data_IF_141534958492
#
_entry.id   IF_141534958492
#
_cell.length_a   1.000
_cell.length_b   1.000
_cell.length_c   1.000
_cell.angle_alpha   90.00
_cell.angle_beta   90.00
_cell.angle_gamma   90.00
#
_symmetry.space_group_name_H-M   'P 1'
#
loop_
_entity.id
_entity.type
_entity.pdbx_description
1 polymer ?
#
# COMPACT_ATOMS: atom_id res chain seq x y z
N UNK A 1 13.47 6.05 -4.90
CA UNK A 1 12.66 5.35 -3.83
C UNK A 1 14.01 4.80 -2.73
N UNK A 2 14.26 4.97 -1.54
CA UNK A 2 14.98 4.51 -0.55
C UNK A 2 15.10 3.57 -0.50
N UNK A 3 15.79 2.34 -0.26
CA UNK A 3 15.92 0.67 0.22
C UNK A 3 15.61 0.98 1.93
N UNK A 4 15.78 -0.13 2.41
CA UNK A 4 16.04 -0.26 3.93
C UNK A 4 17.43 -0.03 4.34
N UNK A 5 18.64 -0.41 3.46
CA UNK A 5 19.68 0.07 3.80
C UNK A 5 19.67 1.70 4.25
N UNK A 6 19.40 2.11 2.87
CA UNK A 6 19.00 3.77 3.18
C UNK A 6 18.64 4.29 4.52
N UNK A 7 17.70 3.94 4.65
CA UNK A 7 16.71 3.94 6.66
C UNK A 7 17.45 3.06 7.14
N UNK A 8 18.23 2.33 7.26
CA UNK A 8 19.09 2.12 8.42
C UNK A 8 19.91 3.15 8.11
N UNK A 9 21.03 3.52 7.26
CA UNK A 9 22.13 4.53 7.89
C UNK A 9 21.30 6.17 8.19
N UNK A 10 19.53 6.32 7.92
CA UNK A 10 18.75 7.22 8.48
C UNK A 10 18.95 7.18 9.68
N UNK A 11 18.59 6.16 10.80
CA UNK A 11 17.93 6.07 11.58
C UNK A 11 19.50 6.43 12.62
N UNK A 12 20.94 5.36 11.33
CA UNK A 12 22.00 5.72 12.74
C UNK A 12 22.26 6.62 12.74
N UNK A 13 22.11 8.11 11.86
CA UNK A 13 22.70 9.24 11.39
C UNK A 13 21.42 10.52 12.04
N UNK A 14 20.27 10.32 11.94
CA UNK A 14 19.29 10.65 12.67
C UNK A 14 18.56 11.13 13.82
N UNK A 15 19.38 9.60 14.64
CA UNK A 15 17.92 9.16 15.28
C UNK A 15 19.21 8.41 16.57
N UNK A 16 20.00 8.36 16.04
CA UNK A 16 21.57 7.95 17.64
C UNK A 16 21.08 8.12 18.94
N UNK A 17 20.59 9.18 19.69
CA UNK A 17 19.96 9.53 20.79
C UNK A 17 18.60 8.65 20.93
N UNK A 18 17.95 8.77 20.27
CA UNK A 18 16.63 7.93 20.64
C UNK A 18 16.83 6.21 20.34
N UNK A 19 17.70 6.17 19.43
CA UNK A 19 18.12 4.65 18.84
C UNK A 19 19.41 4.35 19.48
N UNK A 20 20.10 4.20 20.76
CA UNK A 20 21.37 3.92 21.10
C UNK A 20 22.23 2.94 20.64
N UNK A 21 21.38 1.55 20.99
CA UNK A 21 21.62 0.48 20.35
C UNK A 21 21.33 -0.28 18.87
N UNK A 22 21.02 0.80 18.05
CA UNK A 22 20.37 -0.34 16.42
C UNK A 22 21.85 -0.67 16.47
N UNK A 23 20.90 -1.91 16.01
CA UNK A 23 21.91 -3.73 15.44
C UNK A 23 22.51 -3.12 14.27
N UNK A 24 23.17 -3.99 13.89
CA UNK A 24 24.21 -3.75 12.31
C UNK A 24 23.00 -3.98 11.43
N UNK A 25 23.29 -3.57 10.24
CA UNK A 25 22.23 -4.09 9.07
C UNK A 25 21.34 -5.60 8.98
N UNK A 26 22.64 -6.51 9.57
CA UNK A 26 22.10 -8.17 8.91
C UNK A 26 21.36 -8.35 10.05
N UNK A 27 21.49 -7.66 11.34
CA UNK A 27 20.80 -8.02 12.74
C UNK A 27 19.51 -6.94 12.15
N UNK A 28 19.43 -5.91 12.01
CA UNK A 28 18.26 -5.38 11.62
C UNK A 28 17.45 -5.73 10.90
N UNK A 29 17.92 -6.18 9.57
CA UNK A 29 17.33 -7.08 8.45
C UNK A 29 16.08 -8.29 9.35
N UNK A 30 16.94 -8.87 9.89
CA UNK A 30 16.45 -10.41 10.93
C UNK A 30 15.21 -10.03 11.80
N UNK A 31 15.77 -8.70 11.94
CA UNK A 31 14.70 -8.20 13.47
C UNK A 31 13.46 -7.97 12.69
N UNK A 32 13.34 -7.19 11.66
CA UNK A 32 12.51 -6.74 10.93
C UNK A 32 11.76 -7.96 10.12
N UNK A 33 12.52 -8.54 9.64
CA UNK A 33 11.90 -9.95 9.05
C UNK A 33 10.92 -10.51 10.33
N UNK A 34 11.46 -11.30 11.62
CA UNK A 34 10.79 -11.67 12.15
C UNK A 34 9.86 -10.95 13.19
N UNK A 35 9.76 -9.40 12.81
CA UNK A 35 8.92 -8.88 13.14
C UNK A 35 7.81 -8.23 12.28
N UNK A 36 7.53 -8.89 11.22
CA UNK A 36 6.81 -8.38 9.74
C UNK A 36 5.33 -8.88 10.58
N UNK A 37 4.78 -9.51 11.19
CA UNK A 37 3.46 -9.92 11.58
C UNK A 37 3.09 -9.41 12.64
N UNK A 38 4.34 -8.70 13.28
CA UNK A 38 3.61 -7.92 14.65
C UNK A 38 3.49 -6.43 14.00
N UNK A 39 4.35 -6.23 12.81
CA UNK A 39 4.24 -4.92 12.14
C UNK A 39 2.83 -4.63 11.35
N UNK A 40 2.11 -6.02 10.26
CA UNK A 40 1.11 -6.22 9.89
C UNK A 40 -0.21 -5.73 11.02
N UNK A 41 -0.13 -6.50 12.09
CA UNK A 41 -1.20 -6.46 13.28
C UNK A 41 -1.43 -5.10 13.60
N UNK A 42 -0.58 -4.66 13.79
CA UNK A 42 -0.35 -2.91 14.40
C UNK A 42 -0.89 -2.45 13.28
N UNK A 43 -0.65 -2.67 12.27
CA UNK A 43 -0.96 -1.29 10.91
C UNK A 43 -2.67 -1.85 10.74
N UNK A 44 -2.92 -2.90 10.68
CA UNK A 44 -4.29 -3.46 10.95
C UNK A 44 -5.08 -2.57 11.92
N UNK A 45 -4.48 -2.96 13.34
CA UNK A 45 -4.83 -2.09 14.63
C UNK A 45 -5.09 -0.57 14.04
N UNK A 46 -4.00 0.16 13.62
CA UNK A 46 -4.55 1.17 13.49
C UNK A 46 -5.46 1.85 12.25
N UNK A 47 -5.41 0.88 11.22
CA UNK A 47 -6.51 1.43 10.55
C UNK A 47 -8.23 1.23 10.85
N UNK A 48 -8.28 0.19 11.67
CA UNK A 48 -9.22 0.00 12.67
C UNK A 48 -9.99 1.02 13.45
N UNK A 49 -8.45 1.57 14.00
CA UNK A 49 -8.70 3.11 15.20
C UNK A 49 -8.94 4.46 14.26
N UNK A 50 -9.42 4.10 13.04
CA UNK A 50 -8.49 5.13 12.09
C UNK A 50 -10.05 5.21 11.76
N UNK A 51 -10.92 4.32 11.27
CA UNK A 51 -12.31 3.43 10.68
C UNK A 51 -13.61 3.98 12.07
N UNK A 52 -13.06 4.01 13.32
CA UNK A 52 -13.79 4.06 14.36
C UNK A 52 -14.11 5.90 14.51
N UNK A 53 -13.17 6.60 13.76
CA UNK A 53 -13.91 7.90 14.06
C UNK A 53 -14.49 8.57 13.36
N UNK A 54 -15.49 7.20 12.27
CA UNK A 54 -16.42 7.47 11.41
C UNK A 54 -16.70 9.19 10.69
N UNK A 55 -15.56 9.25 9.66
CA UNK A 55 -15.28 9.99 8.66
C UNK A 55 -16.68 9.77 7.58
N UNK A 56 -16.77 11.40 6.68
CA UNK A 56 -18.36 10.81 5.92
C UNK A 56 -18.00 11.09 4.41
N UNK A 57 -16.01 10.99 4.70
CA UNK A 57 -15.27 12.18 2.97
C UNK A 57 -14.16 10.82 2.93
N UNK A 58 -14.05 10.68 2.16
CA UNK A 58 -12.90 9.39 2.06
C UNK A 58 -12.06 9.58 0.37
N UNK A 59 -10.96 8.92 0.39
CA UNK A 59 -10.49 9.77 -0.99
C UNK A 59 -9.69 8.30 -1.43
N UNK A 60 -9.48 7.86 -2.47
CA UNK A 60 -9.39 6.37 -2.89
C UNK A 60 -7.80 6.56 -3.97
N UNK A 61 -6.93 5.42 -4.07
CA UNK A 61 -5.45 5.77 -4.95
C UNK A 61 -4.87 4.72 -4.95
N UNK A 62 -4.27 4.54 -5.66
CA UNK A 62 -3.18 3.44 -6.30
C UNK A 62 -1.77 3.86 -6.55
N UNK A 63 -0.34 3.30 -5.90
CA UNK A 63 0.45 3.48 -6.07
C UNK A 63 1.22 2.27 -6.61
N UNK A 64 2.45 2.30 -8.01
CA UNK A 64 3.05 0.90 -7.95
C UNK A 64 3.85 0.77 -6.98
N UNK A 65 3.97 -0.14 -6.49
CA UNK A 65 5.23 -1.12 -6.01
C UNK A 65 6.74 -2.01 -6.52
N UNK A 66 7.24 -0.51 -7.67
CA UNK A 66 8.23 -1.76 -8.63
C UNK A 66 9.16 -1.92 -7.44
N UNK A 67 9.57 -3.56 -7.60
CA UNK A 67 9.97 -4.35 -7.13
C UNK A 67 12.05 -4.42 -8.02
N UNK A 68 11.64 -4.41 -9.45
CA UNK A 68 12.96 -4.26 -9.93
C UNK A 68 12.59 -3.60 -11.59
N UNK A 69 13.48 -3.28 -12.00
CA UNK A 69 13.73 -2.49 -13.27
C UNK A 69 13.33 -4.10 -14.65
N UNK A 70 12.99 -3.37 -15.52
CA UNK A 70 12.01 -4.33 -16.47
C UNK A 70 13.21 -5.31 -16.90
N UNK A 71 14.52 -4.82 -17.05
CA UNK A 71 15.61 -5.74 -17.51
C UNK A 71 16.58 -6.80 -16.46
N UNK A 72 15.94 -7.06 -15.13
CA UNK A 72 16.19 -7.22 -13.82
C UNK A 72 15.11 -8.60 -13.79
N UNK A 73 14.07 -8.79 -14.46
CA UNK A 73 13.05 -9.06 -13.97
C UNK A 73 13.13 -11.16 -14.01
N UNK A 74 14.20 -11.39 -14.87
CA UNK A 74 14.61 -12.59 -15.54
C UNK A 74 15.43 -13.15 -14.36
N UNK A 75 16.23 -12.51 -13.53
CA UNK A 75 17.20 -12.14 -12.34
C UNK A 75 16.38 -12.21 -10.92
N UNK A 76 15.59 -12.02 -11.13
CA UNK A 76 14.92 -11.90 -9.95
C UNK A 76 13.94 -12.74 -9.13
N UNK A 77 14.55 -13.82 -7.99
CA UNK A 77 14.06 -14.66 -7.43
C UNK A 77 13.00 -14.79 -6.88
N UNK A 78 13.35 -13.49 -5.85
CA UNK A 78 12.83 -13.49 -4.83
C UNK A 78 10.98 -13.31 -4.70
N UNK A 79 10.63 -12.44 -5.52
CA UNK A 79 9.05 -12.19 -6.12
C UNK A 79 8.67 -13.00 -7.11
N UNK A 80 9.50 -13.79 -7.68
CA UNK A 80 9.05 -14.77 -8.62
C UNK A 80 7.68 -15.59 -9.00
N UNK A 81 7.02 -15.22 -9.25
CA UNK A 81 5.61 -16.36 -9.01
C UNK A 81 4.11 -15.52 -8.28
N UNK A 82 4.84 -14.34 -7.61
CA UNK A 82 3.75 -13.36 -6.85
C UNK A 82 3.77 -12.00 -7.58
N UNK A 83 4.77 -11.11 -7.86
CA UNK A 83 5.04 -10.09 -8.23
C UNK A 83 4.60 -9.98 -10.34
N UNK A 84 3.84 -9.04 -10.84
CA UNK A 84 3.59 -9.12 -12.27
C UNK A 84 3.94 -8.31 -12.93
N UNK A 85 4.06 -8.18 -14.34
CA UNK A 85 5.04 -6.87 -15.09
C UNK A 85 3.49 -6.11 -15.34
N UNK A 86 3.45 -4.78 -15.42
CA UNK A 86 2.51 -4.16 -15.76
C UNK A 86 3.13 -2.60 -16.34
N UNK A 87 2.21 -1.66 -17.09
CA UNK A 87 2.64 -0.84 -17.88
C UNK A 87 1.78 0.46 -16.72
N UNK A 88 2.68 1.32 -16.67
CA UNK A 88 2.48 2.52 -16.44
C UNK A 88 2.52 3.85 -17.56
N UNK A 89 2.13 5.29 -17.30
CA UNK A 89 2.78 6.35 -17.86
C UNK A 89 4.49 6.79 -18.10
N UNK A 90 4.80 5.99 -17.36
CA UNK A 90 6.34 6.12 -17.08
C UNK A 90 7.22 5.29 -17.61
N UNK A 91 6.15 3.96 -18.28
CA UNK A 91 6.92 2.24 -18.79
C UNK A 91 6.44 1.96 -17.97
N UNK A 92 7.31 0.33 -18.47
CA UNK A 92 6.93 -0.64 -18.52
C UNK A 92 7.76 -1.30 -16.44
N UNK A 93 7.10 -1.96 -15.32
CA UNK A 93 7.67 -2.31 -14.68
C UNK A 93 6.79 -3.18 -13.83
N UNK A 94 7.87 -3.77 -12.89
CA UNK A 94 7.63 -5.11 -12.78
C UNK A 94 7.04 -5.10 -11.18
N UNK A 95 6.21 -5.82 -10.30
CA UNK A 95 6.05 -5.58 -8.77
C UNK A 95 4.77 -5.69 -8.58
N UNK A 96 4.10 -4.87 -7.43
CA UNK A 96 2.36 -5.14 -7.05
C UNK A 96 2.34 -3.80 -6.90
N UNK A 97 1.06 -3.93 -6.72
CA UNK A 97 0.07 -2.38 -7.28
C UNK A 97 -0.58 -2.32 -5.68
N UNK A 98 -0.38 -1.27 -4.61
CA UNK A 98 -0.67 -0.86 -3.32
C UNK A 98 -1.62 -0.10 -3.69
N UNK A 99 -3.14 -0.45 -3.42
CA UNK A 99 -4.14 0.58 -3.13
C UNK A 99 -4.91 0.89 -2.03
N UNK A 100 -4.51 2.40 -1.33
CA UNK A 100 -5.78 2.62 -0.37
C UNK A 100 -6.59 3.43 -0.08
N UNK A 101 -7.31 3.14 0.92
CA UNK A 101 -8.55 4.62 1.08
C UNK A 101 -8.16 5.27 2.11
N UNK A 102 -8.12 6.26 2.42
CA UNK A 102 -7.58 7.27 3.38
C UNK A 102 -9.18 8.46 4.21
N UNK A 103 -9.15 8.83 5.03
CA UNK A 103 -10.11 9.72 5.80
C UNK A 103 -10.01 11.13 4.91
N UNK A 104 -10.25 12.35 5.35
CA UNK A 104 -10.21 14.16 5.06
C UNK A 104 -8.97 13.91 5.60
N UNK A 105 -8.49 13.65 6.85
CA UNK A 105 -7.46 14.02 7.57
C UNK A 105 -6.01 13.22 7.10
N UNK A 106 -5.71 12.10 6.15
CA UNK A 106 -5.08 11.73 5.57
C UNK A 106 -4.39 10.38 6.14
N UNK A 107 -5.52 9.73 6.96
CA UNK A 107 -5.45 8.72 8.13
C UNK A 107 -5.85 7.48 7.11
N UNK A 108 -4.89 6.24 6.94
CA UNK A 108 -5.68 5.31 6.06
C UNK A 108 -6.24 4.31 7.15
N UNK A 109 -7.28 4.18 6.03
CA UNK A 109 -8.58 3.76 6.83
C UNK A 109 -8.55 1.88 6.42
N UNK A 110 -7.87 1.64 4.95
CA UNK A 110 -7.77 0.50 4.20
C UNK A 110 -6.81 0.43 3.35
N UNK A 111 -5.71 -0.81 3.53
CA UNK A 111 -4.53 -0.99 2.32
C UNK A 111 -5.19 -2.16 1.76
N UNK A 112 -4.63 -2.43 0.48
CA UNK A 112 -4.56 -3.83 -0.59
C UNK A 112 -3.29 -3.59 -1.01
N UNK A 113 -3.11 -5.00 -0.98
CA UNK A 113 -1.66 -5.06 -2.16
C UNK A 113 -2.02 -6.42 -3.20
N UNK A 114 -2.27 -5.94 -4.28
CA UNK A 114 -2.62 -6.20 -5.43
C UNK A 114 -1.88 -6.89 -6.64
N UNK A 115 -1.86 -7.72 -7.53
CA UNK A 115 -1.43 -7.70 -8.82
C UNK A 115 -1.79 -6.49 -9.39
N UNK A 116 -0.40 -6.28 -10.39
CA UNK A 116 -0.36 -4.52 -11.20
C UNK A 116 -1.41 -4.69 -11.95
N UNK A 117 -1.95 -5.97 -12.48
CA UNK A 117 -2.71 -6.14 -13.88
C UNK A 117 -4.53 -6.48 -13.18
N UNK A 118 -4.43 -6.45 -11.92
CA UNK A 118 -6.02 -6.50 -11.63
C UNK A 118 -6.18 -4.97 -12.24
N UNK A 119 -7.88 -4.95 -12.43
CA UNK A 119 -8.17 -3.50 -12.37
C UNK A 119 -8.75 -2.90 -11.25
N UNK A 120 -8.97 -1.63 -11.10
CA UNK A 120 -8.84 -0.22 -9.91
C UNK A 120 -10.33 -0.70 -9.60
N UNK A 121 -11.29 -0.88 -10.50
CA UNK A 121 -12.53 -0.94 -9.97
C UNK A 121 -13.19 -2.30 -8.73
N UNK A 122 -11.98 -3.76 -9.25
CA UNK A 122 -12.29 -4.55 -8.50
C UNK A 122 -11.82 -4.52 -7.05
N UNK A 123 -10.83 -3.56 -7.30
CA UNK A 123 -10.30 -3.76 -5.90
C UNK A 123 -10.83 -2.43 -5.03
N UNK A 124 -11.49 -1.30 -5.95
CA UNK A 124 -12.10 0.03 -4.91
C UNK A 124 -13.80 -1.02 -4.30
N UNK A 125 -14.40 -1.90 -4.58
CA UNK A 125 -15.22 -2.14 -3.86
C UNK A 125 -14.73 -2.81 -2.88
N UNK A 126 -13.61 -4.18 -2.91
CA UNK A 126 -13.20 -4.64 -1.71
C UNK A 126 -12.65 -3.08 -0.37
N UNK A 127 -11.93 -1.94 -1.22
CA UNK A 127 -11.73 -0.99 -0.41
C UNK A 127 -12.28 -0.48 0.08
N UNK A 128 -13.61 -0.36 -0.20
CA UNK A 128 -15.02 0.25 -0.32
C UNK A 128 -15.49 -0.26 1.12
N UNK A 129 -15.64 -1.53 1.30
CA UNK A 129 -16.33 -2.37 2.17
C UNK A 129 -16.44 -2.17 3.41
N UNK A 130 -15.38 -1.30 4.12
CA UNK A 130 -14.87 -0.97 5.14
C UNK A 130 -15.46 0.87 5.37
N UNK A 131 -15.65 1.51 4.85
CA UNK A 131 -15.96 2.59 4.70
C UNK A 131 -17.37 3.03 5.33
N UNK A 132 -18.17 4.28 5.52
CA UNK A 132 -19.26 4.44 4.56
C UNK A 132 -19.26 5.71 4.32
N UNK A 133 -20.15 6.39 3.50
CA UNK A 133 -19.91 7.87 3.17
C UNK A 133 -19.82 8.13 1.65
N UNK A 134 -19.19 9.14 1.53
CA UNK A 134 -18.74 9.75 -0.12
C UNK A 134 -16.88 9.66 -0.24
N UNK A 135 -16.99 8.72 -1.11
CA UNK A 135 -15.29 8.25 -1.66
C UNK A 135 -15.25 9.09 -2.89
N UNK A 136 -14.15 9.88 -3.04
CA UNK A 136 -13.61 10.75 -3.93
C UNK A 136 -12.41 9.50 -4.80
N UNK A 137 -12.88 9.18 -6.25
CA UNK A 137 -11.06 8.53 -6.52
C UNK A 137 -10.87 8.69 -7.98
N UNK A 138 -10.06 8.58 -8.38
CA UNK A 138 -9.97 9.01 -10.14
C UNK A 138 -10.70 8.06 -11.23
N UNK A 139 -10.72 8.63 -12.25
CA UNK A 139 -11.83 8.15 -13.32
C UNK A 139 -11.57 6.18 -13.66
N UNK A 140 -10.14 6.00 -13.66
CA UNK A 140 -9.83 4.47 -13.10
C UNK A 140 -10.45 3.48 -12.40
N UNK A 141 -11.11 3.84 -11.68
CA UNK A 141 -11.64 3.69 -10.75
C UNK A 141 -13.87 3.25 -11.35
N UNK A 142 -13.73 3.95 -12.18
CA UNK A 142 -15.53 4.50 -12.58
C UNK A 142 -15.03 3.82 -13.89
N UNK A 143 -15.31 2.35 -13.54
CA UNK A 143 -16.17 1.13 -14.83
C UNK A 143 -17.55 1.78 -14.42
N UNK A 144 -18.28 2.45 -15.86
CA UNK A 144 -19.28 2.38 -16.65
C UNK A 144 -20.18 1.48 -15.75
N UNK A 145 -21.19 1.47 -15.03
CA UNK A 145 -22.24 1.77 -14.46
C UNK A 145 -22.59 0.59 -13.93
N UNK A 146 -21.76 -0.34 -13.54
CA UNK A 146 -22.14 -1.95 -12.93
C UNK A 146 -21.07 -2.01 -11.63
N UNK A 147 -20.51 -1.42 -11.50
CA UNK A 147 -19.32 -0.85 -9.68
C UNK A 147 -20.16 -0.39 -8.80
N UNK A 148 -21.34 0.33 -8.49
CA UNK A 148 -21.78 1.20 -7.90
C UNK A 148 -23.11 1.33 -7.19
N UNK A 149 -23.76 -0.11 -7.42
CA UNK A 149 -25.50 -0.22 -6.59
C UNK A 149 -24.88 -1.55 -5.91
N UNK A 150 -24.13 -0.92 -4.62
CA UNK A 150 -24.01 -1.83 -3.61
C UNK A 150 -24.11 -0.58 -2.19
N UNK A 151 -25.13 -0.48 -1.46
CA UNK A 151 -24.78 0.10 0.53
C UNK A 151 -24.96 1.48 0.20
N UNK A 152 -26.04 1.77 -0.67
CA UNK A 152 -26.19 3.52 -0.29
C UNK A 152 -24.82 4.27 0.04
N UNK A 153 -23.83 4.20 -1.43
CA UNK A 153 -22.51 4.79 -0.80
C UNK A 153 -22.97 6.00 -2.27
N UNK A 154 -21.73 6.81 -2.61
CA UNK A 154 -22.15 7.88 -3.40
C UNK A 154 -20.17 8.15 -3.48
N UNK A 155 -20.12 7.82 -5.11
CA UNK A 155 -19.04 7.85 -5.38
C UNK A 155 -19.33 9.68 -6.62
N UNK A 156 -18.17 9.69 -6.55
CA UNK A 156 -17.93 11.00 -7.15
C UNK A 156 -16.14 11.52 -7.61
#
# INVERSE_FOLDING_TARGET
MGDLKNYHKMIKELMSDKVPNLPNYENFMKATNKSTVFILAFMNFLMEMNRKKGSEIHYMDSTPITVCMNHKIYSHKVTKGIARRSKSTKGWWYGFKMSGICNEQGDFENIIFSCPNIADCKIAEKLAEVVKGTIFADAGYLQKKRCFETNGRRWN
#
